data_IF_533860402767
#
_entry.id   IF_533860402767
#
_cell.length_a   1.000
_cell.length_b   1.000
_cell.length_c   1.000
_cell.angle_alpha   90.00
_cell.angle_beta   90.00
_cell.angle_gamma   90.00
#
_symmetry.space_group_name_H-M   'P 1'
#
loop_
_entity.id
_entity.type
_entity.pdbx_description
1 polymer ?
#
# COMPACT_ATOMS: atom_id res chain seq x y z
N UNK A 1 8.49 17.11 13.07
CA UNK A 1 8.64 16.43 11.84
C UNK A 1 8.05 15.02 11.89
N UNK A 2 7.28 14.95 10.64
CA UNK A 2 6.28 13.75 10.17
C UNK A 2 7.01 12.77 10.18
N UNK A 3 6.85 11.69 11.46
CA UNK A 3 7.04 10.13 11.40
C UNK A 3 5.74 9.35 11.22
N UNK A 4 6.71 8.42 10.39
CA UNK A 4 5.34 6.94 9.73
C UNK A 4 5.70 6.01 10.07
N UNK A 5 4.53 5.44 10.07
CA UNK A 5 5.10 3.57 10.35
C UNK A 5 4.04 3.22 9.24
N UNK A 6 4.57 2.05 8.38
CA UNK A 6 3.34 1.07 7.66
C UNK A 6 3.06 -0.45 8.40
N UNK A 7 1.78 -0.43 8.36
CA UNK A 7 0.99 -1.69 8.73
C UNK A 7 0.61 -2.39 7.71
N UNK A 8 0.99 -3.58 8.02
CA UNK A 8 0.70 -4.53 6.83
C UNK A 8 -0.73 -5.10 7.19
N UNK A 9 -1.52 -5.42 6.61
CA UNK A 9 -3.12 -6.22 6.92
C UNK A 9 -2.96 -7.34 6.13
N UNK A 10 -3.46 -8.59 6.56
CA UNK A 10 -3.54 -9.93 5.66
C UNK A 10 -4.47 -9.52 4.92
N UNK A 11 -4.80 -9.67 3.52
CA UNK A 11 -5.77 -10.47 2.95
C UNK A 11 -6.76 -11.23 3.56
N UNK A 12 -7.81 -11.25 3.73
CA UNK A 12 -9.11 -12.20 3.76
C UNK A 12 -9.20 -12.87 2.70
N UNK A 13 -10.27 -14.18 2.86
CA UNK A 13 -10.24 -15.35 1.67
C UNK A 13 -11.53 -14.83 0.54
N UNK A 14 -11.93 -13.23 0.81
CA UNK A 14 -12.34 -12.71 -0.17
C UNK A 14 -11.72 -11.70 -1.07
N UNK A 15 -10.34 -11.48 -0.91
CA UNK A 15 -9.24 -10.25 -1.68
C UNK A 15 -9.33 -10.74 -2.81
N UNK A 16 -9.41 -9.72 -3.87
CA UNK A 16 -8.84 -9.94 -5.60
C UNK A 16 -8.37 -10.47 -5.99
N UNK A 17 -8.30 -11.60 -7.27
CA UNK A 17 -6.99 -12.34 -7.16
C UNK A 17 -6.41 -11.41 -7.69
N UNK A 18 -4.87 -12.24 -6.89
CA UNK A 18 -3.35 -11.76 -6.83
C UNK A 18 -2.92 -10.52 -6.18
N UNK A 19 -3.95 -10.23 -5.28
CA UNK A 19 -3.51 -8.84 -4.09
C UNK A 19 -3.00 -10.06 -2.76
N UNK A 20 -2.21 -9.43 -2.11
CA UNK A 20 -1.23 -9.97 -0.97
C UNK A 20 -1.70 -9.19 -0.09
N UNK A 21 -1.67 -8.25 0.33
CA UNK A 21 -2.02 -7.57 1.30
C UNK A 21 -2.46 -6.05 1.34
N UNK A 22 -2.96 -5.66 1.88
CA UNK A 22 -3.44 -4.43 2.32
C UNK A 22 -2.26 -3.47 3.35
N UNK A 23 -2.32 -2.48 2.84
CA UNK A 23 -1.29 -1.45 3.66
C UNK A 23 -1.94 -0.33 4.47
N UNK A 24 -1.54 0.48 5.60
CA UNK A 24 -1.89 1.66 6.05
C UNK A 24 -0.59 2.40 6.30
N UNK A 25 -0.53 3.36 6.33
CA UNK A 25 0.55 4.46 6.74
C UNK A 25 -0.21 5.29 7.92
N UNK A 26 0.62 4.90 9.36
CA UNK A 26 0.36 5.87 10.23
C UNK A 26 1.05 6.94 10.74
N UNK A 27 0.30 7.80 10.81
CA UNK A 27 1.41 9.42 11.19
C UNK A 27 1.43 9.38 12.87
N UNK A 28 2.73 9.47 13.46
CA UNK A 28 3.24 9.33 14.58
C UNK A 28 4.10 10.41 14.60
N UNK A 29 3.65 11.93 14.01
CA UNK A 29 4.09 13.34 14.96
C UNK A 29 4.00 14.21 13.49
N UNK A 30 3.81 15.66 14.13
CA UNK A 30 2.81 16.52 13.49
C UNK A 30 1.98 16.78 13.87
N UNK A 31 1.11 17.55 12.89
CA UNK A 31 -0.50 17.97 12.79
C UNK A 31 -1.09 16.55 12.22
N UNK A 32 -0.51 15.41 11.96
CA UNK A 32 -1.25 14.38 11.43
C UNK A 32 -1.28 13.49 12.51
N UNK A 33 -0.44 13.70 13.28
CA UNK A 33 -0.16 12.61 14.88
C UNK A 33 -1.78 11.91 15.02
N UNK A 34 -1.23 10.19 15.35
CA UNK A 34 -3.20 9.85 15.35
C UNK A 34 -4.13 9.42 14.49
N UNK A 35 -3.41 9.68 12.84
CA UNK A 35 -3.75 9.18 11.81
C UNK A 35 -3.44 8.58 11.31
N UNK A 36 -4.58 7.85 10.29
CA UNK A 36 -4.20 6.81 9.78
C UNK A 36 -4.68 7.09 7.97
N UNK A 37 -3.41 6.74 7.47
CA UNK A 37 -4.22 6.72 5.74
C UNK A 37 -4.30 5.13 5.17
N UNK A 38 -5.39 4.87 4.60
CA UNK A 38 -5.89 3.56 4.08
C UNK A 38 -5.88 3.72 2.82
N UNK A 39 -6.18 2.25 2.24
CA UNK A 39 -6.64 2.08 1.14
C UNK A 39 -4.78 1.89 -0.09
N UNK A 40 -3.72 1.51 0.38
CA UNK A 40 -3.07 1.08 -0.21
C UNK A 40 -3.19 -0.64 -0.39
N UNK A 41 -2.61 -1.29 -1.53
CA UNK A 41 -2.62 -2.58 -1.10
C UNK A 41 -1.55 -3.25 -2.01
N UNK A 42 -1.10 -4.39 -1.64
CA UNK A 42 0.40 -4.81 -2.36
C UNK A 42 -0.32 -6.14 -3.52
N UNK A 43 0.35 -6.29 -4.27
CA UNK A 43 -0.19 -7.02 -5.50
C UNK A 43 1.27 -7.85 -5.96
N UNK A 44 0.59 -9.16 -6.19
CA UNK A 44 1.74 -9.51 -6.90
C UNK A 44 1.79 -8.93 -8.63
N UNK A 45 3.11 -8.91 -9.09
CA UNK A 45 3.02 -7.92 -10.42
C UNK A 45 2.87 -8.96 -11.48
N UNK A 46 1.98 -8.35 -12.66
CA UNK A 46 1.51 -8.83 -13.49
C UNK A 46 2.67 -10.07 -14.44
N UNK A 47 3.86 -9.96 -14.57
CA UNK A 47 4.77 -10.57 -14.96
C UNK A 47 5.22 -12.01 -14.27
N UNK A 48 4.76 -11.83 -13.25
CA UNK A 48 4.61 -12.97 -11.89
C UNK A 48 5.85 -12.78 -11.00
N UNK A 49 6.89 -11.45 -11.64
CA UNK A 49 8.50 -11.88 -10.77
C UNK A 49 7.99 -9.87 -9.61
N UNK A 50 8.00 -10.34 -8.49
CA UNK A 50 7.77 -9.03 -7.40
C UNK A 50 6.69 -8.67 -7.35
N UNK A 51 6.60 -7.49 -7.02
CA UNK A 51 4.74 -7.07 -6.19
C UNK A 51 5.26 -5.21 -6.39
N UNK A 52 3.54 -5.21 -6.66
CA UNK A 52 3.68 -3.53 -7.18
C UNK A 52 2.35 -3.09 -6.03
N UNK A 53 2.60 -2.00 -5.46
CA UNK A 53 1.52 -1.08 -4.37
C UNK A 53 0.66 -0.18 -5.82
N UNK A 54 -0.84 -0.54 -5.35
CA UNK A 54 -1.58 0.58 -5.37
C UNK A 54 -1.99 1.09 -4.48
N UNK A 55 -2.40 2.61 -5.08
CA UNK A 55 -2.53 3.97 -4.05
C UNK A 55 -3.72 3.98 -3.50
N UNK A 56 -4.00 4.48 -2.51
CA UNK A 56 -5.54 5.32 -1.77
C UNK A 56 -6.18 5.78 -3.29
N UNK A 57 -7.29 5.32 -3.51
CA UNK A 57 -8.04 5.65 -5.08
C UNK A 57 -9.75 5.92 -4.95
N UNK A 58 -10.35 6.54 -5.28
CA UNK A 58 -11.61 6.81 -5.40
C UNK A 58 -12.27 6.69 -7.09
N UNK A 59 -13.15 5.67 -6.83
CA UNK A 59 -13.87 5.49 -8.06
C UNK A 59 -15.04 6.11 -8.14
N UNK A 60 -15.38 6.72 -9.45
CA UNK A 60 -16.06 7.07 -10.19
C UNK A 60 -16.83 6.83 -11.60
N UNK A 61 -17.49 7.24 -11.98
CA UNK A 61 -18.64 7.22 -13.20
C UNK A 61 -18.66 8.54 -13.84
N UNK A 62 -17.77 8.61 -15.47
CA UNK A 62 -17.59 9.84 -16.84
C UNK A 62 -18.20 9.32 -17.69
N UNK A 63 -18.92 9.42 -18.02
CA UNK A 63 -19.25 9.28 -19.57
C UNK A 63 -20.12 7.99 -19.54
N UNK A 64 -20.47 7.22 -18.44
CA UNK A 64 -21.35 5.68 -18.12
C UNK A 64 -19.79 4.94 -17.99
N UNK A 65 -18.56 5.30 -18.01
CA UNK A 65 -17.44 4.62 -17.71
C UNK A 65 -17.38 5.00 -16.27
N UNK A 66 -16.89 3.67 -15.39
CA UNK A 66 -16.19 3.06 -14.01
C UNK A 66 -14.89 3.74 -14.31
N UNK A 67 -14.49 4.75 -13.99
CA UNK A 67 -12.69 5.18 -13.74
C UNK A 67 -12.72 5.19 -12.28
N UNK A 68 -11.24 4.76 -11.97
CA UNK A 68 -10.49 5.32 -10.47
C UNK A 68 -9.21 6.28 -10.89
N UNK A 69 -9.46 7.39 -9.58
CA UNK A 69 -8.20 7.97 -9.79
C UNK A 69 -7.40 7.99 -8.48
N UNK A 70 -5.73 7.98 -8.00
CA UNK A 70 -5.69 8.32 -6.98
C UNK A 70 -5.82 9.22 -6.22
N UNK A 71 -5.85 9.20 -5.10
CA UNK A 71 -6.17 10.44 -3.50
C UNK A 71 -4.83 11.14 -3.77
N UNK A 72 -3.65 9.73 -3.33
CA UNK A 72 -2.52 10.48 -2.95
C UNK A 72 -1.93 11.10 -4.21
N UNK A 73 -1.16 12.63 -4.83
CA UNK A 73 -0.56 12.74 -5.97
C UNK A 73 1.04 13.67 -5.39
N UNK A 74 2.09 13.21 -6.14
CA UNK A 74 2.85 14.13 -6.28
C UNK A 74 2.91 15.59 -6.45
N UNK A 75 3.76 16.40 -5.90
CA UNK A 75 3.43 18.17 -6.07
C UNK A 75 4.64 18.31 -6.69
N UNK A 76 5.78 18.20 -7.03
CA UNK A 76 7.15 18.79 -8.02
C UNK A 76 7.57 17.51 -8.34
N UNK A 77 8.06 16.36 -7.95
CA UNK A 77 8.61 14.79 -7.98
C UNK A 77 7.89 13.76 -8.15
N UNK A 78 7.53 13.53 -9.39
CA UNK A 78 6.68 12.34 -10.05
C UNK A 78 7.16 10.94 -9.37
N UNK A 79 8.30 10.62 -8.65
CA UNK A 79 9.51 9.93 -7.85
C UNK A 79 8.87 10.09 -6.83
N UNK A 80 8.02 10.92 -6.06
CA UNK A 80 8.02 10.62 -4.79
C UNK A 80 6.80 9.72 -4.25
N UNK A 81 5.64 9.16 -5.36
CA UNK A 81 5.23 8.18 -5.34
C UNK A 81 5.88 6.94 -5.03
N UNK A 82 6.79 6.54 -6.01
CA UNK A 82 7.74 5.33 -6.10
C UNK A 82 8.57 4.97 -5.16
N UNK A 83 9.23 6.23 -4.27
CA UNK A 83 9.77 5.95 -3.07
C UNK A 83 8.54 5.79 -1.97
N UNK A 84 7.82 6.03 -1.94
CA UNK A 84 6.69 5.93 -0.72
C UNK A 84 6.11 4.11 -1.22
N UNK A 85 5.79 3.96 -2.57
CA UNK A 85 5.71 2.57 -2.78
C UNK A 85 7.15 1.05 -1.95
N UNK A 86 8.15 2.46 -2.64
CA UNK A 86 9.43 1.49 -2.26
C UNK A 86 8.97 1.48 -0.22
N UNK A 87 8.85 2.01 0.34
CA UNK A 87 8.55 2.09 1.77
C UNK A 87 7.61 0.90 2.19
N UNK A 88 6.11 1.00 1.48
CA UNK A 88 5.87 -0.05 1.81
C UNK A 88 5.76 -1.26 1.18
N UNK A 89 6.75 -1.86 0.34
CA UNK A 89 7.06 -3.22 -0.48
C UNK A 89 8.05 -3.49 1.07
N UNK A 90 9.02 -2.76 1.39
CA UNK A 90 9.62 -3.22 2.16
C UNK A 90 9.14 -3.57 3.65
N UNK A 91 8.27 -2.89 4.14
CA UNK A 91 7.20 -3.17 5.25
C UNK A 91 6.78 -4.37 5.11
N UNK A 92 6.31 -4.83 3.90
CA UNK A 92 5.70 -5.85 3.61
C UNK A 92 6.34 -7.36 3.21
N UNK A 93 7.82 -6.94 2.18
CA UNK A 93 8.33 -7.97 2.55
C UNK A 93 9.41 -8.39 3.80
N UNK A 94 9.23 -7.47 4.85
CA UNK A 94 9.89 -7.81 5.95
C UNK A 94 9.15 -8.50 6.95
N UNK A 95 7.67 -8.40 6.90
CA UNK A 95 6.63 -9.24 7.42
C UNK A 95 6.43 -10.43 7.27
N UNK A 96 6.50 -10.67 5.60
CA UNK A 96 6.98 -11.97 5.41
C UNK A 96 7.88 -12.90 5.40
N UNK A 97 8.72 -12.40 5.55
CA UNK A 97 10.17 -12.95 6.56
C UNK A 97 9.93 -13.44 7.48
N UNK A 98 9.66 -12.68 8.78
CA UNK A 98 9.66 -12.80 9.88
C UNK A 98 8.20 -14.06 10.19
N UNK A 99 7.13 -13.86 9.33
CA UNK A 99 6.06 -15.06 9.20
C UNK A 99 6.77 -16.19 8.83
N UNK A 100 7.14 -16.32 7.46
CA UNK A 100 7.93 -17.85 7.28
C UNK A 100 8.80 -18.15 8.53
N UNK A 101 9.63 -17.57 9.10
CA UNK A 101 10.83 -18.20 10.75
C UNK A 101 9.89 -18.50 11.87
N UNK A 102 8.58 -17.33 11.76
CA UNK A 102 7.91 -17.98 13.03
C UNK A 102 6.74 -19.44 12.71
N UNK A 103 6.88 -19.66 11.02
CA UNK A 103 5.96 -20.59 10.48
C UNK A 103 6.86 -21.99 10.73
N UNK A 104 8.50 -22.24 10.46
CA UNK A 104 9.53 -22.55 10.27
C UNK A 104 10.01 -23.21 11.72
N UNK A 105 9.54 -22.95 12.92
CA UNK A 105 9.59 -23.61 13.96
C UNK A 105 8.27 -23.94 14.74
#
# INVERSE_FOLDING_TARGET
MTNISIHIQKTNGQAAPGKLADAEIHFNGGELDGLKLVGFAVWRSRDGHGEDVSFPSRQFVANGERRTFPLLRWIADREAQAKLAGVVLRAYRSEQTVNREIAAQ
#
